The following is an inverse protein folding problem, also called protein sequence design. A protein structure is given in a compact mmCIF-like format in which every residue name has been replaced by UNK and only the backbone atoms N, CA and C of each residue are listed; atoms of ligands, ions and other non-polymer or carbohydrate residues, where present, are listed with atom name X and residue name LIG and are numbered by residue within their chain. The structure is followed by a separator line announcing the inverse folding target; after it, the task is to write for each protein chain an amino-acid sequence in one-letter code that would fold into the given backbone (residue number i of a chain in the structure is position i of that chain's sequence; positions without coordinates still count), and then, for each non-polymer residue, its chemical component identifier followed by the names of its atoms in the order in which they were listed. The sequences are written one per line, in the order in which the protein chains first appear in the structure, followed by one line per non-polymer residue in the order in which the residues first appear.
data_IF_850615194373
#
_entry.id   IF_850615194373
#
_cell.length_a   1.000
_cell.length_b   1.000
_cell.length_c   1.000
_cell.angle_alpha   90.00
_cell.angle_beta   90.00
_cell.angle_gamma   90.00
#
_symmetry.space_group_name_H-M   'P 1'
#
loop_
_entity.id
_entity.type
_entity.pdbx_description
1 polymer ?
#
# COMPACT_ATOMS: atom_id res chain seq x y z
N UNK A 1 -18.38 24.95 -40.00
CA UNK A 1 -18.53 24.12 -38.55
C UNK A 1 -17.72 24.25 -37.95
N UNK A 2 -17.46 24.55 -37.00
CA UNK A 2 -15.96 24.54 -35.95
C UNK A 2 -16.36 23.16 -35.29
N UNK A 3 -15.00 22.79 -35.05
CA UNK A 3 -14.61 21.44 -34.97
C UNK A 3 -13.98 21.27 -33.25
N UNK A 4 -13.66 22.64 -32.75
CA UNK A 4 -13.09 23.19 -31.15
C UNK A 4 -13.77 22.75 -30.36
N UNK A 5 -15.20 22.57 -30.25
CA UNK A 5 -15.99 21.46 -29.15
C UNK A 5 -15.13 20.06 -29.10
N UNK A 6 -15.37 19.63 -29.83
CA UNK A 6 -14.51 18.26 -29.98
C UNK A 6 -12.98 18.48 -29.72
N UNK A 7 -12.64 19.35 -30.05
CA UNK A 7 -11.02 19.44 -30.18
C UNK A 7 -10.64 20.07 -28.98
N UNK A 8 -11.57 20.64 -27.65
CA UNK A 8 -11.19 21.57 -26.71
C UNK A 8 -11.48 19.68 -25.64
N UNK A 9 -12.72 19.23 -26.01
CA UNK A 9 -12.84 17.76 -25.12
C UNK A 9 -12.18 16.74 -25.08
N UNK A 10 -11.64 16.80 -26.63
CA UNK A 10 -10.61 15.45 -26.77
C UNK A 10 -9.21 16.03 -26.12
N UNK A 11 -8.73 17.44 -26.20
CA UNK A 11 -8.10 17.57 -25.84
C UNK A 11 -7.86 17.80 -24.11
N UNK A 12 -8.91 17.92 -23.40
CA UNK A 12 -9.06 18.11 -22.01
C UNK A 12 -9.00 16.35 -21.74
N UNK A 13 -9.71 15.74 -22.44
CA UNK A 13 -9.53 13.99 -22.14
C UNK A 13 -8.22 13.83 -22.23
N UNK A 14 -7.24 14.31 -22.99
CA UNK A 14 -5.93 13.70 -23.31
C UNK A 14 -4.57 14.00 -22.44
N UNK A 15 -5.33 15.64 -22.27
CA UNK A 15 -4.85 15.62 -20.60
C UNK A 15 -4.97 15.46 -19.12
N UNK A 16 -5.75 14.93 -18.49
CA UNK A 16 -6.15 14.14 -18.24
C UNK A 16 -5.76 12.69 -17.38
N UNK A 17 -5.96 12.47 -19.51
CA UNK A 17 -4.88 10.69 -19.51
C UNK A 17 -3.64 11.06 -19.17
N UNK A 18 -2.63 12.25 -19.60
CA UNK A 18 -1.62 12.04 -19.29
C UNK A 18 -1.23 12.26 -17.82
N UNK A 19 -1.92 13.34 -17.31
CA UNK A 19 -2.11 12.98 -15.50
C UNK A 19 -2.18 12.03 -14.97
N UNK A 20 -2.87 11.10 -15.39
CA UNK A 20 -3.07 10.01 -14.85
C UNK A 20 -1.95 8.94 -14.98
N UNK A 21 -1.55 8.79 -16.53
CA UNK A 21 -0.35 8.11 -16.84
C UNK A 21 1.01 8.45 -15.76
N UNK A 22 1.14 9.89 -15.68
CA UNK A 22 2.13 10.54 -15.06
C UNK A 22 2.39 10.09 -13.41
N UNK A 23 1.19 10.21 -12.91
CA UNK A 23 0.58 9.44 -11.76
C UNK A 23 0.74 8.37 -11.69
N UNK A 24 0.40 7.20 -12.45
CA UNK A 24 0.75 6.05 -12.49
C UNK A 24 2.39 5.59 -12.45
N UNK A 25 2.99 6.24 -13.21
CA UNK A 25 4.58 5.83 -13.48
C UNK A 25 4.67 6.95 -12.20
N UNK A 26 4.93 7.69 -12.02
CA UNK A 26 5.34 8.03 -10.02
C UNK A 26 5.19 6.89 -8.98
N UNK A 27 3.96 6.20 -9.33
CA UNK A 27 3.72 5.31 -8.29
C UNK A 27 4.29 3.94 -8.52
N UNK A 28 4.85 3.86 -9.69
CA UNK A 28 5.69 2.74 -9.97
C UNK A 28 7.19 3.01 -9.45
N UNK A 29 7.47 4.13 -9.41
CA UNK A 29 8.81 4.28 -8.72
C UNK A 29 8.47 4.36 -7.54
N UNK A 30 8.24 4.95 -7.02
CA UNK A 30 7.56 5.11 -5.30
C UNK A 30 7.75 3.31 -5.13
N UNK A 31 6.97 2.16 -5.83
CA UNK A 31 6.84 1.25 -4.70
C UNK A 31 8.08 0.56 -5.59
N UNK A 32 8.77 0.90 -6.41
CA UNK A 32 10.21 0.27 -6.46
C UNK A 32 11.17 0.55 -5.12
N UNK A 33 11.12 1.94 -4.95
CA UNK A 33 11.88 2.47 -3.52
C UNK A 33 11.46 1.80 -2.61
N UNK A 34 10.31 1.44 -2.24
CA UNK A 34 9.88 0.84 -1.34
C UNK A 34 10.37 -0.03 -1.11
N UNK A 35 10.29 -1.37 -2.38
CA UNK A 35 11.15 -2.66 -2.42
C UNK A 35 12.75 -2.50 -1.86
N UNK A 36 12.84 -1.32 -2.55
CA UNK A 36 14.94 -1.50 -2.33
C UNK A 36 14.81 -1.28 -0.84
N UNK A 37 14.01 -0.17 -0.02
CA UNK A 37 14.31 -0.47 1.26
C UNK A 37 14.22 -1.97 1.85
N UNK A 38 13.08 -2.32 1.87
CA UNK A 38 13.00 -3.52 1.83
C UNK A 38 14.05 -4.67 2.09
N UNK A 39 14.65 -4.74 1.02
CA UNK A 39 15.76 -5.42 0.00
C UNK A 39 17.23 -4.67 1.23
N UNK A 40 17.38 -3.81 1.38
CA UNK A 40 18.41 -2.85 2.43
C UNK A 40 17.84 -3.37 3.78
N UNK A 41 16.46 -3.72 4.26
CA UNK A 41 16.49 -4.12 5.58
C UNK A 41 17.05 -5.62 5.60
N UNK A 42 16.54 -6.24 4.62
CA UNK A 42 17.44 -8.10 4.77
C UNK A 42 18.46 -8.32 4.51
N UNK A 43 19.49 -7.22 4.16
CA UNK A 43 20.73 -7.02 4.19
C UNK A 43 21.23 -6.53 5.87
N UNK A 44 20.67 -6.46 6.00
CA UNK A 44 21.11 -5.32 7.62
C UNK A 44 20.18 -6.67 8.65
N UNK A 45 19.77 -7.79 8.01
CA UNK A 45 19.72 -9.01 9.05
C UNK A 45 17.90 -8.88 9.35
N UNK A 46 17.09 -8.08 8.82
CA UNK A 46 15.78 -7.57 9.39
C UNK A 46 15.05 -8.38 8.68
N UNK A 47 13.81 -8.99 9.06
CA UNK A 47 12.79 -9.95 7.96
C UNK A 47 11.79 -9.35 7.56
N UNK A 48 11.83 -9.09 6.10
CA UNK A 48 11.00 -8.46 5.19
C UNK A 48 9.73 -8.51 5.72
N UNK A 49 9.18 -9.55 5.87
CA UNK A 49 7.65 -10.12 6.09
C UNK A 49 6.84 -9.65 7.60
N UNK A 50 7.93 -9.83 8.37
CA UNK A 50 7.50 -9.24 9.49
C UNK A 50 7.49 -7.40 9.20
N UNK A 51 8.33 -7.00 8.96
CA UNK A 51 8.67 -5.50 8.85
C UNK A 51 6.99 -4.78 7.67
N UNK A 52 7.23 -5.82 6.79
CA UNK A 52 5.27 -5.63 6.37
C UNK A 52 3.97 -5.85 6.98
N UNK A 53 4.40 -6.71 8.15
CA UNK A 53 3.30 -7.10 9.19
C UNK A 53 3.05 -5.39 9.60
N UNK A 54 4.34 -5.51 10.70
CA UNK A 54 4.50 -4.02 11.55
C UNK A 54 3.67 -2.61 10.70
N UNK A 55 4.58 -2.76 9.36
CA UNK A 55 3.76 -1.29 8.70
C UNK A 55 1.89 -1.36 8.74
N UNK A 56 1.68 -2.47 8.32
CA UNK A 56 -0.01 -2.53 8.54
C UNK A 56 -0.53 -2.80 9.92
N UNK A 57 0.07 -3.09 10.63
CA UNK A 57 -0.46 -2.88 12.36
C UNK A 57 -0.43 -1.22 12.65
N UNK A 58 1.12 -0.56 12.15
CA UNK A 58 0.82 0.74 12.78
C UNK A 58 0.14 1.61 12.00
N UNK A 59 -1.09 0.98 10.48
CA UNK A 59 -1.89 1.93 10.32
C UNK A 59 -3.08 1.85 10.85
N UNK A 60 -3.24 0.59 11.59
CA UNK A 60 -4.52 0.84 12.54
C UNK A 60 -4.81 2.09 13.43
N UNK A 61 -5.94 1.90 13.99
CA UNK A 61 -6.28 2.75 14.79
C UNK A 61 -5.85 2.02 16.41
N UNK A 62 -5.70 2.59 17.13
CA UNK A 62 -5.24 1.71 18.53
C UNK A 62 -6.43 0.93 19.05
N UNK A 63 -7.56 1.11 18.83
CA UNK A 63 -9.16 0.38 19.29
C UNK A 63 -9.08 -1.04 18.14
N UNK A 64 -8.67 -0.73 16.83
CA UNK A 64 -8.95 -1.44 15.79
C UNK A 64 -7.61 -2.67 16.13
N UNK A 65 -6.19 -2.17 16.32
CA UNK A 65 -5.09 -2.92 16.52
C UNK A 65 -5.72 -4.04 17.88
N UNK A 66 -6.02 -3.42 19.25
CA UNK A 66 -6.67 -3.88 20.51
C UNK A 66 -7.45 -4.78 20.19
N UNK A 67 -8.67 -5.11 19.07
CA UNK A 67 -9.69 -5.65 18.94
C UNK A 67 -8.72 -6.85 18.33
N UNK A 68 -8.23 -6.47 16.96
CA UNK A 68 -7.39 -7.35 16.07
C UNK A 68 -6.91 -8.73 17.34
N UNK A 69 -5.64 -8.03 17.63
CA UNK A 69 -5.27 -8.82 19.38
C UNK A 69 -6.26 -9.95 19.88
N UNK A 70 -7.04 -9.32 20.43
CA UNK A 70 -7.78 -10.09 21.68
C UNK A 70 -8.61 -10.88 20.43
N UNK A 71 -9.01 -10.70 19.38
CA UNK A 71 -9.75 -11.95 18.43
C UNK A 71 -8.48 -13.19 17.52
N UNK A 72 -7.46 -12.57 17.49
CA UNK A 72 -5.97 -13.65 17.33
C UNK A 72 -6.18 -14.70 19.00
N UNK A 73 -5.78 -13.52 19.69
CA UNK A 73 -5.43 -14.18 21.30
C UNK A 73 -7.17 -15.44 21.35
N UNK A 74 -8.30 -15.06 21.29
CA UNK A 74 -9.18 -16.04 21.23
C UNK A 74 -8.89 -16.70 20.56
N UNK A 75 -9.29 -17.01 19.19
CA UNK A 75 -9.25 -17.92 18.31
C UNK A 75 -7.69 -18.72 18.74
N UNK A 76 -6.93 -18.47 18.38
CA UNK A 76 -5.70 -19.11 18.84
C UNK A 76 -5.43 -20.19 20.29
N UNK A 77 -6.31 -19.32 21.25
CA UNK A 77 -6.83 -20.49 22.44
C UNK A 77 -7.88 -21.26 22.52
N UNK A 78 -8.50 -20.82 21.73
CA UNK A 78 -9.29 -21.88 21.05
C UNK A 78 -9.57 -23.15 20.65
N UNK A 79 -8.07 -23.23 19.44
CA UNK A 79 -7.61 -24.21 18.95
C UNK A 79 -6.18 -25.02 19.86
N UNK A 80 -5.85 -24.20 21.09
CA UNK A 80 -4.94 -24.48 21.46
C UNK A 80 -3.45 -24.23 20.89
N UNK A 81 -3.23 -23.27 20.01
CA UNK A 81 -2.38 -22.50 19.46
C UNK A 81 -1.47 -21.85 20.27
N UNK A 82 -0.19 -22.03 20.86
CA UNK A 82 0.54 -21.04 21.59
C UNK A 82 1.05 -19.73 20.63
N UNK A 83 0.69 -18.35 20.67
CA UNK A 83 1.23 -17.76 19.89
C UNK A 83 2.89 -16.83 20.62
N UNK A 84 3.11 -17.73 22.02
CA UNK A 84 4.67 -16.37 22.25
C UNK A 84 5.01 -17.82 23.23
#
# INVERSE_FOLDING_TARGET
MSTEGHNSAGEELRLLIERIERMEEEKKDIAEDIRDIYTEAKARGFVPKILREIVRIRKMSKDDRDEHFAILDTYASAIGLDLL
#
